data_IF_356045922022
#
_entry.id   IF_356045922022
#
_cell.length_a   1.000
_cell.length_b   1.000
_cell.length_c   1.000
_cell.angle_alpha   90.00
_cell.angle_beta   90.00
_cell.angle_gamma   90.00
#
_symmetry.space_group_name_H-M   'P 1'
#
loop_
_entity.id
_entity.type
_entity.pdbx_description
1 polymer ?
#
# COMPACT_ATOMS: atom_id res chain seq x y z
N UNK A 1 4.65 109.75 -31.36
CA UNK A 1 2.68 109.62 -30.94
C UNK A 1 3.09 110.71 -29.69
N UNK A 2 2.64 111.54 -29.34
CA UNK A 2 2.77 112.45 -27.75
C UNK A 2 1.79 111.60 -27.13
N UNK A 3 2.15 111.06 -26.02
CA UNK A 3 0.99 110.82 -25.07
C UNK A 3 0.43 111.87 -24.23
N UNK A 4 -1.17 111.63 -24.31
CA UNK A 4 -2.68 112.42 -24.22
C UNK A 4 -1.74 112.83 -22.46
N UNK A 5 -1.81 113.97 -22.26
CA UNK A 5 -1.58 114.33 -20.71
C UNK A 5 -2.84 114.01 -19.81
N UNK A 6 -2.46 113.04 -18.70
CA UNK A 6 -3.28 112.78 -17.89
C UNK A 6 -3.84 113.73 -17.20
N UNK A 7 -5.39 113.97 -17.36
CA UNK A 7 -6.24 115.07 -16.40
C UNK A 7 -5.92 114.91 -14.70
N UNK A 8 -5.84 116.25 -14.39
CA UNK A 8 -5.60 116.11 -12.58
C UNK A 8 -6.67 115.84 -12.18
N UNK A 9 -6.82 115.74 -10.74
CA UNK A 9 -7.75 114.93 -9.95
C UNK A 9 -8.93 116.43 -9.97
N UNK A 10 -8.41 117.57 -9.64
CA UNK A 10 -8.91 118.74 -9.66
C UNK A 10 -9.65 119.19 -10.88
N UNK A 11 -9.18 119.11 -11.89
CA UNK A 11 -9.59 119.33 -13.22
C UNK A 11 -11.33 118.21 -13.42
N UNK A 12 -10.68 116.86 -13.02
CA UNK A 12 -12.18 115.88 -12.63
C UNK A 12 -13.12 116.62 -11.99
N UNK A 13 -12.85 116.80 -10.73
CA UNK A 13 -13.80 117.11 -9.68
C UNK A 13 -14.25 118.70 -10.50
N UNK A 14 -13.70 119.80 -10.90
CA UNK A 14 -14.08 120.81 -11.25
C UNK A 14 -14.92 120.55 -12.39
N UNK A 15 -14.82 119.49 -13.36
CA UNK A 15 -15.69 119.43 -14.26
C UNK A 15 -17.26 118.48 -14.31
N UNK A 16 -16.93 117.42 -13.11
CA UNK A 16 -17.92 116.83 -13.05
C UNK A 16 -19.05 117.53 -12.12
N UNK A 17 -18.69 118.74 -11.25
CA UNK A 17 -19.12 119.95 -10.43
C UNK A 17 -19.90 120.94 -11.47
N UNK A 18 -19.19 121.14 -12.99
CA UNK A 18 -20.00 121.93 -14.07
C UNK A 18 -21.00 121.21 -14.24
N UNK A 19 -21.07 119.75 -14.76
CA UNK A 19 -21.66 118.92 -14.95
C UNK A 19 -23.08 118.30 -14.41
N UNK A 20 -22.75 118.75 -12.98
CA UNK A 20 -23.72 118.84 -12.23
C UNK A 20 -24.58 119.86 -12.41
N UNK A 21 -23.80 121.44 -12.19
CA UNK A 21 -24.36 122.73 -12.33
C UNK A 21 -25.10 123.07 -13.63
N UNK A 22 -24.62 122.38 -14.66
CA UNK A 22 -25.26 122.74 -16.33
C UNK A 22 -26.22 121.55 -16.34
N UNK A 23 -26.76 120.90 -15.51
CA UNK A 23 -27.91 119.63 -15.32
C UNK A 23 -29.27 120.64 -14.63
N UNK A 24 -28.63 121.87 -13.56
CA UNK A 24 -29.75 122.94 -13.07
C UNK A 24 -30.67 122.36 -12.69
N UNK A 25 -30.45 121.66 -10.95
CA UNK A 25 -31.29 121.35 -10.19
C UNK A 25 -30.99 121.88 -8.84
N UNK A 26 -31.68 122.09 -8.11
CA UNK A 26 -32.01 122.84 -6.24
C UNK A 26 -32.10 121.34 -6.14
N UNK A 27 -31.77 120.30 -5.99
CA UNK A 27 -32.56 119.65 -4.79
C UNK A 27 -31.71 118.25 -4.61
N UNK A 28 -31.06 117.90 -3.36
CA UNK A 28 -30.02 117.08 -3.04
C UNK A 28 -29.81 115.69 -4.22
N UNK A 29 -28.58 115.80 -4.43
CA UNK A 29 -27.95 114.37 -5.36
C UNK A 29 -28.66 113.05 -4.79
N UNK A 30 -29.33 112.07 -5.36
CA UNK A 30 -29.24 110.60 -4.68
C UNK A 30 -28.38 110.46 -5.43
N UNK A 31 -27.61 109.25 -5.32
CA UNK A 31 -26.57 108.47 -6.24
C UNK A 31 -27.11 107.80 -7.28
N UNK A 32 -28.32 107.22 -7.46
CA UNK A 32 -28.73 107.15 -8.87
C UNK A 32 -28.82 108.12 -9.81
N UNK A 33 -29.14 109.63 -9.08
CA UNK A 33 -29.45 110.67 -10.22
C UNK A 33 -28.09 111.22 -10.38
N UNK A 34 -26.85 111.03 -9.58
CA UNK A 34 -25.29 111.50 -10.34
C UNK A 34 -24.88 110.21 -10.83
N UNK A 35 -25.56 109.29 -11.14
CA UNK A 35 -24.89 108.53 -11.80
C UNK A 35 -25.46 108.24 -13.30
N UNK A 36 -26.42 109.32 -13.50
CA UNK A 36 -27.29 109.42 -14.44
C UNK A 36 -27.28 110.16 -15.64
N UNK A 37 -26.50 111.65 -14.52
CA UNK A 37 -25.87 112.82 -15.58
C UNK A 37 -24.43 112.41 -15.31
N UNK A 38 -24.04 111.76 -15.10
CA UNK A 38 -22.57 111.71 -14.85
C UNK A 38 -22.06 110.35 -15.21
N UNK A 39 -21.05 110.19 -16.16
CA UNK A 39 -20.95 108.85 -16.18
C UNK A 39 -19.59 108.33 -17.06
N UNK A 40 -18.60 107.98 -16.63
CA UNK A 40 -17.01 107.30 -17.27
C UNK A 40 -16.90 108.04 -18.45
N UNK A 41 -18.09 107.66 -19.96
CA UNK A 41 -18.04 108.52 -20.82
C UNK A 41 -18.08 109.50 -20.94
N UNK A 42 -19.35 110.05 -20.32
CA UNK A 42 -19.62 111.39 -20.73
C UNK A 42 -18.15 112.37 -20.31
N UNK A 43 -18.10 112.34 -18.44
CA UNK A 43 -16.57 112.78 -18.09
C UNK A 43 -15.45 112.72 -19.20
N UNK A 44 -14.95 111.35 -20.05
CA UNK A 44 -13.96 111.09 -20.79
C UNK A 44 -13.93 112.28 -22.10
N UNK A 45 -15.40 112.03 -22.25
CA UNK A 45 -16.09 112.76 -24.02
C UNK A 45 -15.81 114.45 -23.75
N UNK A 46 -16.00 114.91 -22.18
CA UNK A 46 -15.83 116.34 -21.59
C UNK A 46 -14.08 116.63 -21.73
N UNK A 47 -13.24 116.03 -20.98
CA UNK A 47 -12.21 116.04 -20.76
C UNK A 47 -10.88 115.63 -21.25
N UNK A 48 -11.51 115.08 -22.96
CA UNK A 48 -10.54 114.69 -24.17
C UNK A 48 -9.89 113.48 -23.60
N UNK A 49 -8.82 113.24 -22.57
CA UNK A 49 -8.46 111.74 -22.14
C UNK A 49 -8.53 111.52 -20.84
N UNK A 50 -8.16 110.18 -20.63
CA UNK A 50 -8.07 109.35 -19.43
C UNK A 50 -8.10 108.36 -19.36
N UNK A 51 -7.60 107.66 -18.14
CA UNK A 51 -7.62 105.87 -18.09
C UNK A 51 -9.41 105.48 -17.33
N UNK A 52 -10.31 105.00 -17.71
CA UNK A 52 -11.48 104.75 -17.06
C UNK A 52 -11.62 104.19 -15.95
N UNK A 53 -10.37 103.57 -15.35
CA UNK A 53 -10.54 102.58 -13.91
C UNK A 53 -10.26 103.89 -13.03
N UNK A 54 -8.97 104.60 -13.55
CA UNK A 54 -8.88 106.37 -12.86
C UNK A 54 -10.21 106.76 -12.67
N UNK A 55 -10.68 107.53 -13.47
CA UNK A 55 -11.97 108.63 -13.24
C UNK A 55 -12.95 107.73 -13.29
N UNK A 56 -13.42 106.17 -13.02
CA UNK A 56 -14.68 105.67 -12.27
C UNK A 56 -14.04 105.36 -11.02
N UNK A 57 -13.20 105.88 -10.36
CA UNK A 57 -12.18 105.64 -9.02
C UNK A 57 -12.63 107.28 -8.27
N UNK A 58 -12.45 108.13 -9.44
CA UNK A 58 -12.58 109.87 -8.94
C UNK A 58 -13.87 109.83 -8.87
N UNK A 59 -14.88 109.20 -9.88
CA UNK A 59 -16.20 109.89 -9.76
C UNK A 59 -16.93 109.00 -8.92
N UNK A 60 -16.53 107.55 -8.22
CA UNK A 60 -17.19 107.20 -7.08
C UNK A 60 -17.18 108.04 -5.57
N UNK A 61 -15.55 108.58 -5.74
CA UNK A 61 -15.68 109.30 -4.29
C UNK A 61 -16.16 110.52 -4.66
N UNK A 62 -16.65 111.51 -5.69
CA UNK A 62 -17.44 112.35 -5.71
C UNK A 62 -18.71 111.93 -5.49
N UNK A 63 -19.29 111.12 -5.46
CA UNK A 63 -20.40 110.39 -5.54
C UNK A 63 -20.54 110.46 -4.40
N UNK A 64 -19.79 109.41 -3.47
CA UNK A 64 -20.19 109.59 -2.27
C UNK A 64 -19.81 110.64 -1.47
N UNK A 65 -19.03 112.15 -1.79
CA UNK A 65 -18.86 112.97 -1.40
C UNK A 65 -20.24 114.19 -0.97
N UNK A 66 -20.97 114.19 -2.68
CA UNK A 66 -21.88 115.09 -3.22
C UNK A 66 -23.52 114.58 -2.56
N UNK A 67 -23.24 112.78 -2.54
CA UNK A 67 -24.66 112.31 -1.89
C UNK A 67 -24.63 112.29 -0.15
N UNK A 68 -23.43 112.36 0.28
CA UNK A 68 -23.29 112.63 1.83
C UNK A 68 -23.48 114.09 2.43
N UNK A 69 -23.10 114.88 1.47
CA UNK A 69 -23.62 116.52 1.58
C UNK A 69 -24.61 116.93 1.30
N UNK A 70 -25.40 115.88 0.12
CA UNK A 70 -27.34 115.83 0.47
C UNK A 70 -27.63 115.44 1.60
N UNK A 71 -27.59 114.35 2.29
CA UNK A 71 -28.22 114.00 2.98
C UNK A 71 -28.24 115.09 4.43
N UNK A 72 -26.46 115.88 4.68
CA UNK A 72 -27.17 116.79 5.77
C UNK A 72 -28.16 118.11 5.56
N UNK A 73 -28.11 117.99 4.47
CA UNK A 73 -30.02 118.81 3.59
C UNK A 73 -30.85 118.49 4.04
N UNK A 74 -31.31 117.12 4.65
CA UNK A 74 -32.56 116.96 4.93
C UNK A 74 -33.17 117.65 5.58
N UNK A 75 -33.41 118.55 6.11
CA UNK A 75 -33.79 119.04 6.91
C UNK A 75 -35.49 119.06 7.02
N UNK A 76 -36.02 118.18 8.09
CA UNK A 76 -37.93 118.00 7.79
C UNK A 76 -37.92 119.31 8.32
N UNK A 77 -39.01 119.95 7.47
CA UNK A 77 -39.41 121.39 7.82
C UNK A 77 -40.12 120.99 8.91
N UNK A 78 -39.92 121.82 10.09
CA UNK A 78 -40.56 122.46 11.60
C UNK A 78 -39.82 121.42 12.82
N UNK A 79 -39.20 120.78 12.31
CA UNK A 79 -38.25 120.32 13.59
C UNK A 79 -37.60 121.54 14.42
N UNK A 80 -37.16 121.65 15.46
CA UNK A 80 -36.41 122.58 15.88
C UNK A 80 -35.10 121.84 15.85
N UNK A 81 -33.82 122.89 15.47
CA UNK A 81 -32.67 121.99 15.09
C UNK A 81 -32.03 121.28 16.41
N UNK A 82 -32.39 121.36 17.54
CA UNK A 82 -31.73 120.57 19.09
C UNK A 82 -32.50 119.14 18.58
N UNK A 83 -34.04 119.12 18.41
CA UNK A 83 -34.76 118.10 18.47
C UNK A 83 -33.90 117.32 17.54
N UNK A 84 -34.11 117.46 16.09
CA UNK A 84 -33.35 116.71 14.99
C UNK A 84 -32.03 116.62 15.08
N UNK A 85 -31.13 116.71 15.79
CA UNK A 85 -29.76 116.44 16.67
C UNK A 85 -29.79 115.37 17.40
N UNK A 86 -31.23 115.74 18.59
CA UNK A 86 -31.04 114.40 19.34
C UNK A 86 -31.69 113.15 18.97
N UNK A 87 -32.60 113.46 17.61
CA UNK A 87 -33.32 112.04 17.31
C UNK A 87 -32.27 111.47 16.20
N UNK A 88 -31.40 112.22 15.33
CA UNK A 88 -30.52 111.92 14.74
C UNK A 88 -29.32 110.81 16.11
N UNK A 89 -28.84 111.25 17.12
CA UNK A 89 -27.87 110.90 17.65
C UNK A 89 -28.34 109.31 18.41
N UNK A 90 -29.62 109.47 18.84
CA UNK A 90 -31.09 108.57 18.94
C UNK A 90 -30.90 106.98 17.86
N UNK A 91 -30.86 107.72 16.64
CA UNK A 91 -31.16 106.75 15.60
C UNK A 91 -29.61 105.87 14.96
N UNK A 92 -28.53 107.17 15.17
CA UNK A 92 -27.32 106.60 15.01
C UNK A 92 -26.65 105.31 16.23
N UNK A 93 -27.36 105.51 17.44
CA UNK A 93 -26.96 105.24 18.58
C UNK A 93 -28.18 103.75 18.42
N UNK A 94 -29.04 103.75 17.93
CA UNK A 94 -29.48 102.60 17.57
C UNK A 94 -29.41 101.74 16.80
N UNK A 95 -29.36 102.45 15.61
CA UNK A 95 -28.51 101.50 14.48
C UNK A 95 -26.86 101.03 14.85
N UNK A 96 -26.10 101.75 15.44
CA UNK A 96 -24.76 101.12 16.56
C UNK A 96 -25.11 99.63 16.64
N UNK A 97 -25.95 99.95 18.10
CA UNK A 97 -26.30 98.62 18.95
C UNK A 97 -26.87 97.54 17.62
N UNK A 98 -27.57 97.41 17.04
CA UNK A 98 -28.44 96.50 16.05
C UNK A 98 -27.21 96.54 14.88
N UNK A 99 -26.21 96.91 14.30
CA UNK A 99 -24.87 96.53 13.41
C UNK A 99 -24.13 95.88 14.77
N UNK A 100 -23.99 95.84 15.98
CA UNK A 100 -23.30 95.32 17.12
C UNK A 100 -23.47 93.80 17.21
N UNK A 101 -25.12 93.99 17.40
CA UNK A 101 -25.78 92.58 17.33
C UNK A 101 -25.78 91.79 16.20
N UNK A 102 -26.08 92.47 15.07
CA UNK A 102 -25.69 91.72 14.02
C UNK A 102 -24.01 91.01 13.62
N UNK A 103 -23.35 92.08 14.01
CA UNK A 103 -22.05 91.45 13.73
C UNK A 103 -21.39 90.27 14.83
N UNK A 104 -21.97 90.13 15.85
CA UNK A 104 -21.99 89.31 17.31
C UNK A 104 -22.56 88.18 16.57
N UNK A 105 -23.91 88.05 16.28
CA UNK A 105 -24.59 87.23 15.22
C UNK A 105 -23.95 86.57 14.43
N UNK A 106 -22.90 87.61 13.68
CA UNK A 106 -22.60 86.99 12.68
C UNK A 106 -21.32 86.03 12.89
N UNK A 107 -20.54 86.43 13.81
CA UNK A 107 -19.30 85.75 14.44
C UNK A 107 -19.96 84.42 15.18
N UNK A 108 -20.95 84.42 15.83
CA UNK A 108 -21.54 83.10 16.51
C UNK A 108 -21.91 82.35 15.63
N UNK A 109 -22.62 82.57 14.37
CA UNK A 109 -22.93 81.85 13.27
C UNK A 109 -21.48 81.45 12.86
N UNK A 110 -20.74 81.86 12.32
CA UNK A 110 -19.02 81.69 11.56
C UNK A 110 -18.30 81.00 12.75
N UNK A 111 -18.79 80.76 13.59
CA UNK A 111 -18.05 79.84 15.06
C UNK A 111 -18.80 78.39 15.08
N UNK A 112 -20.17 78.97 15.00
CA UNK A 112 -21.42 77.57 15.10
C UNK A 112 -20.76 76.70 13.68
N UNK A 113 -20.85 77.29 12.55
CA UNK A 113 -20.18 76.84 10.92
C UNK A 113 -19.30 76.29 11.37
N UNK A 114 -17.82 76.44 12.00
CA UNK A 114 -16.69 76.02 11.96
C UNK A 114 -16.88 74.80 13.05
N UNK A 115 -17.33 74.51 14.20
CA UNK A 115 -17.50 73.50 15.03
C UNK A 115 -18.45 72.73 14.47
N UNK A 116 -19.39 72.84 13.40
CA UNK A 116 -20.16 71.50 12.55
C UNK A 116 -19.34 71.07 11.65
N UNK A 117 -18.68 72.26 11.07
CA UNK A 117 -17.67 71.35 10.08
C UNK A 117 -16.46 70.58 10.76
N UNK A 118 -15.73 70.90 11.77
CA UNK A 118 -14.68 70.00 12.77
C UNK A 118 -15.69 68.99 12.94
N UNK A 119 -16.63 68.67 13.58
CA UNK A 119 -17.12 67.45 13.92
C UNK A 119 -17.73 66.55 12.57
N UNK A 120 -18.13 67.26 11.48
CA UNK A 120 -18.00 66.34 10.40
C UNK A 120 -17.18 66.14 10.16
N UNK A 121 -16.29 66.52 9.74
CA UNK A 121 -14.83 66.05 9.49
C UNK A 121 -14.19 65.05 10.31
N UNK A 122 -14.42 65.11 11.30
CA UNK A 122 -14.10 64.20 12.70
C UNK A 122 -15.13 62.80 12.57
N UNK A 123 -16.00 62.70 12.10
CA UNK A 123 -17.17 61.73 11.83
C UNK A 123 -16.57 61.26 10.53
N UNK A 124 -16.41 62.07 9.44
CA UNK A 124 -16.09 61.35 8.03
C UNK A 124 -14.71 60.51 8.42
N UNK A 125 -13.71 61.02 9.13
CA UNK A 125 -12.82 60.09 9.71
C UNK A 125 -13.12 58.69 10.15
N UNK A 126 -13.97 58.97 11.55
CA UNK A 126 -13.81 58.10 12.23
C UNK A 126 -14.94 56.88 11.17
N UNK A 127 -15.96 57.69 10.19
CA UNK A 127 -16.29 56.24 9.27
C UNK A 127 -15.37 55.39 7.90
N UNK A 128 -13.82 56.74 7.91
CA UNK A 128 -13.10 55.98 6.94
C UNK A 128 -12.29 54.69 7.84
N UNK A 129 -12.18 55.22 8.78
CA UNK A 129 -11.70 53.91 9.92
C UNK A 129 -12.01 52.79 10.37
N UNK A 130 -13.75 52.95 10.60
CA UNK A 130 -14.29 52.02 10.45
C UNK A 130 -14.53 51.26 9.44
N UNK A 131 -14.61 50.94 8.04
CA UNK A 131 -14.54 51.10 6.92
C UNK A 131 -13.44 50.28 6.98
N UNK A 132 -12.22 50.84 6.69
CA UNK A 132 -11.13 49.56 7.31
C UNK A 132 -10.52 48.36 7.95
N UNK A 133 -11.25 49.18 9.09
CA UNK A 133 -11.10 47.73 10.21
C UNK A 133 -12.23 46.54 9.43
N UNK A 134 -13.51 46.99 9.18
CA UNK A 134 -14.43 46.25 8.15
C UNK A 134 -14.04 45.42 7.02
N UNK A 135 -13.21 46.52 6.44
CA UNK A 135 -12.57 45.62 5.49
C UNK A 135 -11.60 44.16 5.87
N UNK A 136 -10.33 44.53 7.09
CA UNK A 136 -9.30 43.51 7.13
C UNK A 136 -10.03 42.73 7.94
N UNK A 137 -11.14 43.05 8.67
CA UNK A 137 -11.84 42.10 9.50
C UNK A 137 -12.32 41.05 8.30
N UNK A 138 -12.96 40.98 6.87
CA UNK A 138 -13.75 40.31 6.22
C UNK A 138 -12.28 39.87 5.48
N UNK A 139 -10.88 40.63 5.38
CA UNK A 139 -9.74 39.37 4.47
C UNK A 139 -9.53 38.37 5.97
N UNK A 140 -9.54 38.80 7.01
CA UNK A 140 -9.47 37.51 8.31
C UNK A 140 -9.90 36.86 7.92
N UNK A 141 -11.40 36.90 8.08
CA UNK A 141 -12.47 35.81 8.25
C UNK A 141 -12.44 34.82 6.59
N UNK A 142 -12.16 35.23 5.28
CA UNK A 142 -11.92 35.17 4.29
C UNK A 142 -11.09 34.00 4.47
N UNK A 143 -9.64 34.29 5.37
CA UNK A 143 -8.31 33.68 5.15
C UNK A 143 -8.56 32.34 6.34
N UNK A 144 -9.46 32.69 7.19
CA UNK A 144 -9.64 31.49 7.91
C UNK A 144 -10.88 30.53 7.31
N UNK A 145 -11.73 30.76 6.59
CA UNK A 145 -12.53 30.23 6.05
C UNK A 145 -12.04 29.28 5.01
N UNK A 146 -10.46 29.45 4.22
CA UNK A 146 -10.08 29.01 3.56
C UNK A 146 -9.24 28.32 3.89
N UNK A 147 -8.38 28.42 5.33
CA UNK A 147 -8.23 27.53 6.37
C UNK A 147 -8.71 26.26 6.93
N UNK A 148 -10.06 26.49 7.07
CA UNK A 148 -11.12 25.89 7.42
C UNK A 148 -11.48 24.51 6.75
N UNK A 149 -11.72 25.22 5.19
CA UNK A 149 -11.53 24.42 4.16
C UNK A 149 -10.54 22.93 3.76
N UNK A 150 -8.97 24.12 4.04
CA UNK A 150 -8.30 22.95 3.37
C UNK A 150 -8.23 21.98 4.62
N UNK A 151 -8.43 22.11 5.77
CA UNK A 151 -7.72 21.32 7.26
C UNK A 151 -9.30 20.29 6.68
N UNK A 152 -10.57 20.63 6.49
CA UNK A 152 -11.85 19.76 6.26
C UNK A 152 -11.33 18.79 5.20
N UNK A 153 -10.81 19.05 4.25
CA UNK A 153 -10.65 18.58 3.15
C UNK A 153 -9.30 17.26 3.50
N UNK A 154 -8.21 17.89 4.22
CA UNK A 154 -7.01 17.37 4.80
C UNK A 154 -7.70 15.91 5.76
N UNK A 155 -8.69 16.33 6.41
CA UNK A 155 -9.60 15.46 7.03
C UNK A 155 -10.22 13.92 6.84
N UNK A 156 -10.68 14.88 5.39
CA UNK A 156 -11.26 13.36 4.66
C UNK A 156 -10.38 12.41 3.66
N UNK A 157 -9.47 13.03 3.53
CA UNK A 157 -8.19 12.33 3.00
C UNK A 157 -7.70 10.75 3.83
N UNK A 158 -7.55 12.33 5.19
CA UNK A 158 -6.97 11.11 6.33
C UNK A 158 -8.01 10.04 6.79
N UNK A 159 -9.35 10.03 6.40
CA UNK A 159 -10.14 9.35 7.23
C UNK A 159 -10.57 8.17 5.97
N UNK A 160 -10.19 8.64 4.67
CA UNK A 160 -10.50 7.64 3.72
C UNK A 160 -8.89 6.81 3.72
N UNK A 161 -7.92 7.53 4.10
CA UNK A 161 -6.68 6.23 4.38
C UNK A 161 -6.47 5.31 5.75
N UNK A 162 -7.55 6.39 6.28
CA UNK A 162 -7.45 4.81 7.66
C UNK A 162 -8.58 4.06 7.40
N UNK A 163 -9.79 4.37 6.68
CA UNK A 163 -10.67 3.09 6.49
C UNK A 163 -9.82 2.46 5.09
N UNK A 164 -9.05 2.74 4.37
CA UNK A 164 -8.31 1.67 3.74
C UNK A 164 -7.31 0.55 4.41
N UNK A 165 -6.44 1.23 5.39
CA UNK A 165 -5.73 0.63 5.94
C UNK A 165 -6.74 -0.16 6.99
N UNK A 166 -7.61 0.01 7.36
CA UNK A 166 -8.82 -0.83 8.31
C UNK A 166 -9.13 -1.80 7.79
N UNK A 167 -9.62 -2.07 6.24
CA UNK A 167 -9.81 -2.96 5.37
C UNK A 167 -8.64 -3.73 5.03
N UNK A 168 -7.45 -3.02 4.11
CA UNK A 168 -6.43 -4.00 4.31
C UNK A 168 -5.53 -4.48 5.42
N UNK A 169 -5.82 -4.35 6.84
CA UNK A 169 -5.69 -4.78 8.09
C UNK A 169 -6.86 -5.90 8.48
N UNK A 170 -7.82 -5.75 7.90
CA UNK A 170 -9.04 -7.10 7.77
C UNK A 170 -9.03 -8.13 7.09
N UNK A 171 -8.46 -7.91 5.73
CA UNK A 171 -8.38 -8.72 4.68
C UNK A 171 -7.18 -9.54 5.25
N UNK A 172 -5.62 -9.05 5.32
CA UNK A 172 -4.43 -9.68 6.25
C UNK A 172 -5.22 -10.89 7.23
N UNK A 173 -5.89 -10.19 8.37
CA UNK A 173 -6.55 -11.24 9.54
C UNK A 173 -7.05 -12.23 8.88
N UNK A 174 -8.00 -12.11 8.05
CA UNK A 174 -9.14 -13.42 7.47
C UNK A 174 -7.51 -13.81 6.33
N UNK A 175 -6.77 -13.79 5.78
CA UNK A 175 -5.45 -14.05 5.21
C UNK A 175 -4.87 -15.31 6.31
N UNK A 176 -4.61 -14.57 7.30
CA UNK A 176 -4.14 -15.13 7.75
C UNK A 176 -4.74 -16.56 8.38
N UNK A 177 -5.86 -15.71 9.12
CA UNK A 177 -6.60 -17.26 9.97
C UNK A 177 -7.03 -18.67 8.81
N UNK A 178 -7.15 -18.22 7.31
CA UNK A 178 -7.36 -19.06 6.44
C UNK A 178 -6.22 -19.56 6.60
N UNK A 179 -4.79 -19.62 6.62
CA UNK A 179 -3.59 -19.91 6.70
C UNK A 179 -3.33 -20.72 7.82
N UNK A 180 -3.99 -20.13 8.94
CA UNK A 180 -3.80 -20.86 9.96
C UNK A 180 -4.39 -22.17 10.00
N UNK A 181 -5.76 -22.18 10.06
CA UNK A 181 -6.80 -23.32 9.81
C UNK A 181 -5.82 -23.97 8.61
N UNK A 182 -5.61 -24.10 7.01
CA UNK A 182 -4.86 -24.60 6.55
C UNK A 182 -3.76 -25.11 6.96
N UNK A 183 -2.79 -24.74 7.91
CA UNK A 183 -1.99 -25.54 8.39
C UNK A 183 -2.01 -26.44 9.39
N UNK A 184 -3.11 -26.56 10.28
CA UNK A 184 -4.04 -27.52 11.26
C UNK A 184 -4.45 -28.52 10.11
N UNK A 185 -5.08 -28.19 9.44
CA UNK A 185 -5.32 -29.44 8.70
C UNK A 185 -4.51 -30.26 8.17
N UNK A 186 -3.37 -29.52 7.42
CA UNK A 186 -2.13 -30.04 7.20
C UNK A 186 -1.28 -31.25 8.14
N UNK A 187 -1.25 -30.92 9.22
CA UNK A 187 -0.71 -30.75 10.09
C UNK A 187 -1.70 -32.38 10.76
N UNK A 188 -2.92 -32.10 10.80
CA UNK A 188 -3.66 -33.43 10.86
C UNK A 188 -3.54 -34.33 9.92
N UNK A 189 -3.58 -34.17 8.57
CA UNK A 189 -3.71 -35.15 7.45
C UNK A 189 -2.10 -35.78 7.43
N UNK A 190 -0.94 -35.26 7.82
CA UNK A 190 0.32 -35.84 8.07
C UNK A 190 0.05 -37.12 9.28
N UNK A 191 -0.63 -36.42 10.62
CA UNK A 191 -0.79 -37.33 11.49
C UNK A 191 -1.06 -38.29 11.15
N UNK A 192 -2.49 -38.85 10.54
CA UNK A 192 -3.47 -39.53 10.17
C UNK A 192 -2.35 -40.27 9.25
N UNK A 193 -1.60 -39.79 8.48
CA UNK A 193 -0.95 -40.43 7.01
C UNK A 193 0.16 -41.35 8.21
N UNK A 194 1.32 -40.84 8.64
CA UNK A 194 1.91 -41.59 9.99
C UNK A 194 1.34 -42.54 10.42
N UNK A 195 0.19 -42.27 11.46
CA UNK A 195 -0.33 -43.80 12.07
C UNK A 195 -0.88 -44.61 11.15
N UNK A 196 -1.08 -44.26 10.29
CA UNK A 196 -1.49 -45.40 8.98
C UNK A 196 -0.60 -46.62 8.04
N UNK A 197 0.28 -45.34 8.32
CA UNK A 197 1.85 -46.03 7.54
C UNK A 197 2.27 -47.12 8.49
N UNK A 198 2.25 -46.34 9.94
CA UNK A 198 2.58 -47.20 11.30
C UNK A 198 2.10 -48.39 11.33
N UNK A 199 0.77 -48.44 11.48
CA UNK A 199 -0.25 -49.87 11.27
C UNK A 199 0.19 -50.63 10.31
N UNK A 200 0.66 -50.00 9.33
CA UNK A 200 0.41 -50.86 8.11
C UNK A 200 2.26 -51.73 8.27
N UNK A 201 2.93 -50.97 8.33
CA UNK A 201 4.52 -51.72 8.81
C UNK A 201 3.99 -52.55 10.08
N UNK A 202 3.66 -52.08 11.54
CA UNK A 202 3.34 -53.00 12.39
C UNK A 202 2.51 -54.51 12.27
N UNK A 203 1.81 -54.21 11.02
CA UNK A 203 0.72 -55.42 10.23
C UNK A 203 1.90 -56.39 9.97
N UNK A 204 2.36 -55.61 8.92
CA UNK A 204 3.88 -56.35 7.99
C UNK A 204 4.45 -57.15 8.70
N UNK A 205 5.21 -56.38 10.38
CA UNK A 205 6.38 -57.26 10.72
C UNK A 205 5.41 -58.14 11.02
N UNK A 206 4.15 -57.99 12.12
CA UNK A 206 3.42 -59.45 12.14
C UNK A 206 3.29 -60.37 11.68
N UNK A 207 2.89 -60.28 10.25
CA UNK A 207 2.81 -61.20 9.37
C UNK A 207 4.15 -61.85 9.13
N UNK A 208 5.23 -60.83 8.67
CA UNK A 208 6.25 -61.83 8.74
C UNK A 208 7.08 -62.92 9.77
N UNK A 209 6.40 -62.12 10.77
CA UNK A 209 7.25 -63.08 11.86
C UNK A 209 6.48 -64.41 12.34
N UNK A 210 4.92 -64.24 11.73
CA UNK A 210 4.39 -65.77 11.41
C UNK A 210 4.61 -66.11 10.27
N UNK A 211 4.69 -65.77 9.19
CA UNK A 211 5.21 -66.47 7.77
C UNK A 211 6.33 -66.99 8.31
N UNK A 212 7.72 -66.39 8.92
CA UNK A 212 8.83 -67.56 9.57
C UNK A 212 9.12 -68.34 10.17
N UNK A 213 7.64 -68.19 11.12
CA UNK A 213 7.05 -69.14 12.22
C UNK A 213 7.03 -70.38 11.69
N UNK A 214 5.92 -70.33 10.60
CA UNK A 214 5.32 -71.31 10.01
C UNK A 214 6.60 -72.07 9.08
N UNK A 215 7.19 -71.25 8.24
CA UNK A 215 8.38 -71.76 7.75
C UNK A 215 9.41 -72.25 8.55
N UNK A 216 9.62 -72.24 9.62
CA UNK A 216 10.52 -72.64 10.66
C UNK A 216 10.08 -74.35 11.08
N UNK A 217 8.70 -74.64 11.20
CA UNK A 217 7.55 -75.77 11.53
C UNK A 217 7.61 -76.50 10.09
N UNK A 218 7.29 -75.79 9.09
CA UNK A 218 8.06 -76.50 8.45
C UNK A 218 8.23 -77.53 7.76
N UNK A 219 9.88 -76.72 8.02
CA UNK A 219 11.31 -77.09 7.75
C UNK A 219 11.46 -78.50 9.03
N UNK A 220 10.86 -78.23 10.24
CA UNK A 220 11.67 -79.04 11.03
C UNK A 220 10.62 -80.23 11.20
N UNK A 221 9.09 -80.10 10.65
CA UNK A 221 8.37 -81.74 9.89
C UNK A 221 9.49 -82.49 8.87
N UNK A 222 9.69 -81.18 7.90
CA UNK A 222 10.49 -82.08 6.53
C UNK A 222 11.62 -82.76 7.38
N UNK A 223 12.70 -81.89 8.15
CA UNK A 223 13.72 -82.59 8.22
C UNK A 223 13.27 -83.72 9.51
N UNK A 224 12.04 -84.22 10.50
CA UNK A 224 11.65 -85.32 10.78
C UNK A 224 11.63 -86.54 10.14
N UNK A 225 10.71 -86.00 8.78
CA UNK A 225 10.39 -87.01 8.03
C UNK A 225 11.77 -87.68 7.42
N UNK A 226 12.70 -86.86 6.44
CA UNK A 226 13.71 -87.24 5.97
C UNK A 226 14.53 -87.95 6.83
N UNK A 227 14.58 -87.37 8.18
CA UNK A 227 15.80 -88.32 9.23
C UNK A 227 15.04 -89.41 9.53
N UNK A 228 13.12 -89.37 9.71
CA UNK A 228 12.38 -90.89 10.08
C UNK A 228 12.90 -91.79 8.99
N UNK A 229 13.23 -91.12 7.24
CA UNK A 229 13.36 -92.29 6.10
C UNK A 229 14.82 -92.52 6.32
N UNK A 230 15.76 -91.97 6.64
CA UNK A 230 16.92 -92.22 6.69
C UNK A 230 17.25 -93.45 7.73
N UNK A 231 16.90 -93.09 8.82
CA UNK A 231 16.86 -94.08 9.33
C UNK A 231 15.91 -95.67 9.02
N UNK A 232 14.70 -95.02 8.80
CA UNK A 232 14.40 -96.35 8.03
C UNK A 232 15.59 -97.26 7.01
N UNK A 233 16.20 -96.76 6.17
CA UNK A 233 16.86 -96.86 4.81
C UNK A 233 18.44 -97.34 5.33
N UNK A 234 18.74 -97.16 6.64
CA UNK A 234 19.85 -97.46 7.25
C UNK A 234 19.68 -98.24 8.09
N UNK A 235 18.10 -99.17 8.67
CA UNK A 235 17.89 -100.19 9.32
C UNK A 235 17.73 -101.39 7.76
N UNK A 236 17.14 -100.69 6.87
CA UNK A 236 16.89 -101.57 5.69
C UNK A 236 18.50 -102.15 5.60
N UNK A 237 19.55 -101.14 5.00
CA UNK A 237 21.02 -101.77 4.59
C UNK A 237 21.47 -102.43 5.75
N UNK A 238 21.11 -102.44 7.04
CA UNK A 238 22.18 -103.46 7.50
C UNK A 238 21.23 -104.51 8.02
N UNK A 239 19.42 -104.83 7.53
CA UNK A 239 19.33 -105.93 7.47
C UNK A 239 20.01 -106.41 6.42
N UNK A 240 20.04 -105.83 5.07
CA UNK A 240 20.64 -106.52 4.01
C UNK A 240 22.02 -106.86 3.91
N UNK A 241 22.76 -106.28 4.63
CA UNK A 241 24.09 -106.73 5.22
C UNK A 241 24.78 -107.75 5.46
N UNK A 242 23.65 -108.20 6.87
CA UNK A 242 23.51 -109.23 8.18
C UNK A 242 23.05 -110.17 7.18
N UNK A 243 22.01 -110.26 6.09
CA UNK A 243 21.46 -111.07 4.99
C UNK A 243 22.80 -111.50 4.15
N UNK A 244 23.80 -111.04 4.28
CA UNK A 244 25.06 -110.76 3.06
C UNK A 244 25.89 -111.60 3.78
N UNK A 245 26.14 -111.10 5.17
CA UNK A 245 27.45 -111.69 5.73
C UNK A 245 26.86 -113.33 6.03
N UNK A 246 25.59 -113.66 6.15
CA UNK A 246 24.75 -114.81 6.66
C UNK A 246 25.03 -115.81 5.10
N UNK A 247 24.61 -115.01 3.52
CA UNK A 247 25.17 -115.83 2.74
C UNK A 247 26.46 -115.84 2.71
N UNK A 248 27.31 -115.24 2.75
CA UNK A 248 28.55 -115.34 2.56
C UNK A 248 29.54 -116.10 3.81
N UNK A 249 28.41 -116.40 4.42
CA UNK A 249 29.15 -117.45 5.77
C UNK A 249 28.70 -118.80 5.40
N UNK A 250 27.22 -118.99 4.90
CA UNK A 250 26.68 -120.52 4.38
C UNK A 250 27.54 -120.77 2.97
N UNK A 251 27.62 -119.45 1.96
CA UNK A 251 28.93 -120.44 1.32
C UNK A 251 30.33 -120.78 1.31
N UNK A 252 30.89 -119.94 2.95
CA UNK A 252 32.07 -120.77 3.37
C UNK A 252 32.33 -121.99 3.44
N UNK A 253 31.31 -122.32 4.39
CA UNK A 253 30.54 -123.38 4.98
C UNK A 253 30.27 -124.45 3.95
N UNK A 254 29.72 -124.15 2.60
CA UNK A 254 29.84 -125.43 1.49
C UNK A 254 31.19 -125.53 0.82
N UNK A 255 31.56 -124.39 1.09
CA UNK A 255 33.42 -124.46 0.20
C UNK A 255 33.91 -125.29 0.82
N UNK A 256 34.01 -125.03 2.60
CA UNK A 256 34.75 -126.19 3.32
C UNK A 256 34.10 -127.49 3.36
N UNK A 257 32.68 -127.78 3.11
CA UNK A 257 32.02 -128.76 3.16
C UNK A 257 32.60 -129.72 1.85
N UNK A 258 32.37 -128.91 0.48
CA UNK A 258 32.96 -129.24 -0.56
C UNK A 258 34.16 -129.82 -0.76
N UNK A 259 35.10 -129.01 -0.12
CA UNK A 259 36.93 -129.46 0.44
C UNK A 259 36.78 -130.53 1.10
N UNK A 260 36.38 -130.53 2.27
CA UNK A 260 36.21 -131.78 2.54
C UNK A 260 35.59 -133.04 2.21
N UNK A 261 34.54 -132.90 1.58
CA UNK A 261 34.11 -134.13 0.86
C UNK A 261 34.91 -134.16 -0.48
N UNK A 262 35.87 -133.33 -1.24
CA UNK A 262 36.73 -133.58 -1.67
C UNK A 262 37.72 -134.27 -1.27
N UNK A 263 38.14 -133.84 -0.17
CA UNK A 263 39.82 -134.56 0.72
C UNK A 263 38.72 -135.76 1.15
N UNK A 264 37.60 -136.41 1.36
CA UNK A 264 37.09 -137.52 1.86
C UNK A 264 37.58 -138.00 0.79
N UNK A 265 37.02 -137.75 -0.68
CA UNK A 265 36.78 -138.64 -2.02
C UNK A 265 38.17 -138.48 -2.43
N UNK A 266 39.16 -137.97 -1.87
CA UNK A 266 40.91 -138.48 -2.25
C UNK A 266 41.09 -139.63 -1.14
N UNK A 267 41.02 -139.24 -0.14
CA UNK A 267 41.04 -139.89 0.82
C UNK A 267 40.86 -141.94 0.80
N UNK A 268 39.23 -141.99 0.47
CA UNK A 268 38.68 -142.84 -0.22
C UNK A 268 39.19 -143.04 -1.29
N UNK A 269 40.16 -142.48 -2.62
CA UNK A 269 40.64 -143.09 -3.58
C UNK A 269 41.59 -143.65 -3.42
N UNK A 270 42.42 -143.38 -2.37
CA UNK A 270 43.70 -143.13 -1.80
C UNK A 270 43.08 -145.01 -0.81
N UNK A 271 42.40 -145.08 -0.36
CA UNK A 271 42.15 -146.73 0.50
C UNK A 271 41.64 -147.42 -1.04
N UNK A 272 40.91 -147.20 -1.97
CA UNK A 272 40.76 -147.89 -2.59
C UNK A 272 41.48 -148.19 -3.51
N UNK A 273 42.96 -147.40 -3.91
CA UNK A 273 44.26 -147.56 -4.40
C UNK A 273 45.32 -148.84 -3.62
N UNK A 274 45.09 -148.32 -1.95
CA UNK A 274 45.73 -149.23 -1.07
C UNK A 274 44.82 -150.76 -1.22
N UNK A 275 43.46 -151.11 -1.58
CA UNK A 275 42.54 -151.94 -1.50
C UNK A 275 43.37 -152.44 -2.85
N UNK A 276 43.12 -151.94 -3.73
CA UNK A 276 43.97 -152.45 -4.91
C UNK A 276 45.42 -152.79 -5.09
N UNK A 277 46.11 -152.33 -4.37
CA UNK A 277 47.49 -152.65 -3.76
C UNK A 277 47.49 -154.26 -3.26
N UNK A 278 46.64 -154.12 -2.20
CA UNK A 278 46.17 -155.40 -1.34
C UNK A 278 45.81 -156.88 -1.98
N UNK A 279 44.59 -156.77 -3.07
CA UNK A 279 44.20 -157.29 -3.82
C UNK A 279 45.13 -157.62 -4.67
N UNK A 280 46.24 -156.93 -4.82
CA UNK A 280 47.41 -156.96 -6.09
C UNK A 280 48.61 -157.66 -5.22
N UNK A 281 48.50 -157.62 -3.96
CA UNK A 281 49.77 -158.65 -3.31
C UNK A 281 48.73 -160.25 -3.00
N UNK A 282 47.13 -160.50 -2.72
CA UNK A 282 46.43 -161.52 -2.06
C UNK A 282 46.70 -162.36 -3.97
N UNK A 283 46.77 -161.42 -4.84
CA UNK A 283 46.76 -162.40 -6.26
C UNK A 283 47.78 -162.46 -6.27
N UNK A 284 49.18 -162.29 -5.67
CA UNK A 284 50.36 -162.81 -6.35
C UNK A 284 51.07 -164.32 -5.35
N UNK A 285 50.15 -165.23 -4.96
CA UNK A 285 50.46 -166.02 -4.04
C UNK A 285 49.97 -167.04 -4.18
N UNK A 286 49.07 -167.39 -5.20
CA UNK A 286 48.38 -168.50 -5.82
C UNK A 286 48.77 -169.40 -7.24
N UNK A 287 50.13 -168.35 -7.86
CA UNK A 287 50.92 -168.67 -9.53
C UNK A 287 49.86 -169.08 -10.29
N UNK A 288 49.97 -169.13 -11.57
CA UNK A 288 51.36 -169.08 -12.45
C UNK A 288 51.48 -168.44 -13.56
N UNK A 289 51.97 -168.25 -14.24
CA UNK A 289 52.57 -167.69 -15.71
C UNK A 289 51.48 -168.12 -17.00
N UNK A 290 51.14 -168.18 -18.08
CA UNK A 290 51.81 -166.78 -18.70
C UNK A 290 51.16 -166.41 -19.69
N UNK A 291 51.50 -165.09 -20.24
CA UNK A 291 51.48 -164.19 -22.09
C UNK A 291 50.74 -164.20 -22.67
N UNK A 292 49.52 -163.08 -23.17
CA UNK A 292 49.64 -162.64 -24.76
C UNK A 292 49.05 -161.57 -24.85
N UNK A 293 49.93 -160.73 -25.58
CA UNK A 293 48.27 -159.26 -26.69
C UNK A 293 47.48 -159.19 -26.44
N UNK A 294 46.78 -158.07 -27.21
CA UNK A 294 47.26 -156.88 -27.69
C UNK A 294 46.18 -156.11 -27.93
N UNK A 295 46.22 -155.24 -28.97
CA UNK A 295 45.06 -153.82 -29.67
C UNK A 295 45.07 -153.41 -28.70
N UNK A 296 44.81 -151.77 -28.62
CA UNK A 296 44.57 -151.09 -30.18
C UNK A 296 43.21 -150.23 -30.46
N UNK A 297 43.10 -148.89 -30.04
CA UNK A 297 42.21 -147.96 -30.35
C UNK A 297 41.08 -147.81 -29.48
N UNK A 298 40.94 -146.68 -29.49
CA UNK A 298 41.01 -145.44 -30.72
C UNK A 298 39.62 -144.34 -30.50
N UNK A 299 40.44 -142.74 -31.03
CA UNK A 299 38.59 -141.97 -31.53
C UNK A 299 38.25 -141.91 -30.16
N UNK A 300 37.14 -140.49 -30.87
CA UNK A 300 37.41 -139.06 -31.29
C UNK A 300 36.67 -138.25 -30.87
N UNK A 301 36.69 -136.99 -30.98
CA UNK A 301 35.27 -136.10 -31.51
C UNK A 301 34.68 -135.78 -30.78
N UNK A 302 33.35 -134.44 -30.83
CA UNK A 302 33.82 -133.22 -31.27
C UNK A 302 32.51 -132.32 -30.87
N UNK A 303 32.71 -130.91 -31.43
CA UNK A 303 31.85 -130.34 -31.60
C UNK A 303 30.62 -129.53 -30.64
N UNK A 304 31.06 -128.32 -30.15
CA UNK A 304 29.70 -127.22 -31.10
C UNK A 304 28.68 -126.90 -30.04
N UNK A 305 27.98 -126.02 -30.15
CA UNK A 305 28.15 -124.89 -30.41
C UNK A 305 27.33 -123.63 -29.58
N UNK A 306 27.34 -122.26 -30.27
CA UNK A 306 26.37 -121.06 -29.89
C UNK A 306 24.96 -120.76 -28.43
N UNK A 307 25.48 -119.73 -27.88
CA UNK A 307 25.39 -118.36 -28.65
C UNK A 307 24.40 -117.50 -28.55
N UNK A 308 24.56 -115.98 -28.06
CA UNK A 308 23.75 -114.72 -28.07
C UNK A 308 22.84 -114.79 -27.18
N UNK A 309 22.56 -113.47 -26.93
CA UNK A 309 22.64 -112.17 -27.32
C UNK A 309 21.86 -110.95 -25.98
N UNK A 310 21.85 -109.83 -26.30
CA UNK A 310 20.89 -108.46 -26.19
C UNK A 310 20.15 -108.19 -24.62
N UNK A 311 19.45 -107.27 -24.05
CA UNK A 311 19.69 -105.88 -24.40
C UNK A 311 19.28 -105.38 -23.59
N UNK A 312 19.40 -103.85 -23.71
CA UNK A 312 18.09 -102.68 -22.98
C UNK A 312 17.87 -102.53 -21.06
N UNK A 313 17.33 -101.29 -21.18
CA UNK A 313 17.18 -99.99 -21.71
C UNK A 313 17.06 -99.23 -19.73
N UNK A 314 17.02 -98.20 -20.06
CA UNK A 314 16.80 -96.75 -19.47
C UNK A 314 15.51 -96.96 -17.91
N UNK A 315 15.67 -95.33 -17.33
CA UNK A 315 15.17 -94.53 -16.51
C UNK A 315 14.66 -95.14 -15.05
N UNK A 316 14.59 -94.61 -14.10
CA UNK A 316 14.28 -93.13 -13.91
C UNK A 316 14.93 -92.50 -12.92
#
# INVERSE_FOLDING_TARGET
MPRPAAATPDQIRATVLAMLAEAGDATPATGIRFRQLVSVRKLRARLGAGDPATLSRALNAIEAEVVRSGLGEIAIPGLPAEIAEHMQALWQTAVAVQLDDVVRLKREAQEAIAAADAARTDAEMRVELLRQEITELRAVVTTRDAECADLRAQHALLRERCASLDAAVHDLQTSLNSAAIQQTDLQRDHAEALAAAQHRYDALSKQLLQETAHQRESLKKEHAQFASQLKFAERRIAALDAERERLDGELAREREARQQAIGEALALKAVNAQQHAQLGELLRDIKPKPARAAAHAGLASAKRAAGGAAAKRKSK
#
